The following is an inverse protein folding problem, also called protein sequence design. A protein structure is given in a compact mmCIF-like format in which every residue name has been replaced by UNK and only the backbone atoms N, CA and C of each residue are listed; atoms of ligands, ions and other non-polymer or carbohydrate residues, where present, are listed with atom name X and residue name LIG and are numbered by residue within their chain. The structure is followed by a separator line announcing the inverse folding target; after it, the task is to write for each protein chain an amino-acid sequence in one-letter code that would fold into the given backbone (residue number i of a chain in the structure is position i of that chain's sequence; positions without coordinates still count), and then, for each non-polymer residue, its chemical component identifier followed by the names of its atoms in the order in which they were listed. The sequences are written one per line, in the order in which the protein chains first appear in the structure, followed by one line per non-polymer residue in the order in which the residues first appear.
data_IF_094706669329
#
_entry.id   IF_094706669329
#
_cell.length_a   1.000
_cell.length_b   1.000
_cell.length_c   1.000
_cell.angle_alpha   90.00
_cell.angle_beta   90.00
_cell.angle_gamma   90.00
#
_symmetry.space_group_name_H-M   'P 1'
#
loop_
_entity.id
_entity.type
_entity.pdbx_description
1 polymer ?
#
# COMPACT_ATOMS: atom_id res chain seq x y z
N UNK A 1 -43.66 -29.50 -7.25
CA UNK A 1 -43.72 -28.85 -8.17
C UNK A 1 -42.61 -27.59 -8.16
N UNK A 2 -41.12 -28.37 -8.48
CA UNK A 2 -40.19 -27.21 -8.55
C UNK A 2 -39.96 -26.53 -9.63
N UNK A 3 -40.24 -25.36 -9.89
CA UNK A 3 -39.89 -24.53 -11.14
C UNK A 3 -38.29 -24.45 -11.17
N UNK A 4 -37.67 -24.83 -12.10
CA UNK A 4 -36.20 -25.03 -12.43
C UNK A 4 -36.18 -23.27 -13.33
N UNK A 5 -35.28 -22.24 -12.50
CA UNK A 5 -34.71 -21.24 -12.87
C UNK A 5 -33.96 -21.62 -14.11
N UNK A 6 -34.18 -22.08 -15.21
CA UNK A 6 -33.07 -21.70 -16.50
C UNK A 6 -32.42 -20.82 -16.67
N UNK A 7 -31.13 -20.41 -16.25
CA UNK A 7 -30.36 -19.00 -16.32
C UNK A 7 -30.29 -18.63 -18.15
N UNK A 8 -30.39 -17.60 -18.35
CA UNK A 8 -30.14 -17.26 -19.95
C UNK A 8 -28.91 -17.87 -20.43
N UNK A 9 -28.85 -18.38 -21.80
CA UNK A 9 -27.49 -19.02 -22.36
C UNK A 9 -26.48 -17.77 -22.33
N UNK A 10 -26.68 -16.35 -22.12
CA UNK A 10 -25.73 -15.39 -22.93
C UNK A 10 -25.44 -13.98 -21.72
N UNK A 11 -25.58 -14.50 -20.27
CA UNK A 11 -24.71 -13.98 -19.21
C UNK A 11 -23.14 -13.77 -19.99
N UNK A 12 -22.79 -12.68 -20.32
CA UNK A 12 -21.21 -12.49 -20.86
C UNK A 12 -20.84 -11.97 -19.56
N UNK A 13 -20.61 -12.62 -18.26
CA UNK A 13 -20.15 -12.47 -17.64
C UNK A 13 -18.21 -11.24 -18.01
N UNK A 14 -18.64 -10.20 -17.54
CA UNK A 14 -17.37 -9.44 -17.82
C UNK A 14 -15.89 -10.02 -17.71
N UNK A 15 -14.75 -10.67 -18.74
CA UNK A 15 -14.17 -11.43 -18.50
C UNK A 15 -13.05 -10.07 -18.01
N UNK A 16 -12.83 -9.40 -16.89
CA UNK A 16 -11.93 -8.53 -16.35
C UNK A 16 -10.58 -9.46 -16.90
N UNK A 17 -10.51 -9.04 -18.13
CA UNK A 17 -8.50 -9.39 -18.74
C UNK A 17 -7.91 -8.34 -17.50
N UNK A 18 -7.11 -9.26 -16.75
CA UNK A 18 -6.06 -8.74 -15.93
C UNK A 18 -5.07 -7.81 -16.85
N UNK A 19 -4.67 -6.62 -17.29
CA UNK A 19 -4.06 -6.16 -17.99
C UNK A 19 -2.32 -6.05 -17.53
N UNK A 20 -2.51 -6.42 -16.23
CA UNK A 20 -1.09 -6.30 -15.88
C UNK A 20 -1.07 -7.06 -14.78
N UNK A 21 -0.16 -8.46 -15.02
CA UNK A 21 0.46 -9.59 -14.17
C UNK A 21 1.29 -8.92 -13.42
N UNK A 22 1.19 -9.04 -11.93
CA UNK A 22 2.23 -8.77 -10.82
C UNK A 22 2.80 -9.75 -10.44
N UNK A 23 3.89 -10.58 -10.72
CA UNK A 23 4.51 -11.25 -9.57
C UNK A 23 5.41 -10.86 -8.92
N UNK A 24 5.89 -11.45 -7.38
CA UNK A 24 6.95 -11.15 -6.62
C UNK A 24 7.49 -11.87 -5.79
N UNK A 25 8.77 -12.32 -6.16
CA UNK A 25 9.27 -13.50 -4.88
C UNK A 25 9.54 -12.65 -3.87
N UNK A 26 8.55 -13.43 -2.31
CA UNK A 26 8.64 -12.56 -1.36
C UNK A 26 9.98 -13.88 -0.68
N UNK A 27 10.54 -13.08 0.02
CA UNK A 27 11.65 -13.98 0.95
C UNK A 27 11.06 -14.09 2.23
N UNK A 28 9.87 -14.10 2.67
CA UNK A 28 8.89 -13.89 4.03
C UNK A 28 7.47 -14.03 3.69
N UNK A 29 6.57 -14.40 4.41
CA UNK A 29 4.87 -13.99 3.56
C UNK A 29 4.57 -12.60 3.85
N UNK A 30 3.38 -12.36 2.74
CA UNK A 30 2.71 -10.79 2.69
C UNK A 30 1.75 -10.62 3.67
N UNK A 31 2.02 -9.72 4.98
CA UNK A 31 0.99 -9.47 5.73
C UNK A 31 0.21 -8.25 5.18
N UNK A 32 0.39 -7.57 4.72
CA UNK A 32 0.11 -6.20 4.21
C UNK A 32 0.27 -5.75 2.86
N UNK A 33 -0.99 -5.48 1.90
CA UNK A 33 -0.74 -4.95 0.57
C UNK A 33 -1.70 -3.46 0.35
N UNK A 34 -1.20 -2.99 -0.44
CA UNK A 34 -1.98 -1.45 -1.14
C UNK A 34 -1.47 -1.04 -2.55
N UNK A 35 -2.32 -1.25 -3.61
CA UNK A 35 -2.27 -0.63 -4.88
C UNK A 35 -2.86 1.05 -4.18
N UNK A 36 -1.46 2.00 -4.86
CA UNK A 36 -1.74 3.36 -5.07
C UNK A 36 -1.64 4.10 -6.14
N UNK A 37 -2.24 5.29 -6.74
CA UNK A 37 -1.85 5.75 -7.82
C UNK A 37 -0.55 6.82 -7.22
N UNK A 38 0.29 7.39 -8.41
CA UNK A 38 1.64 8.22 -7.78
C UNK A 38 1.01 9.33 -7.58
N UNK A 39 1.10 10.16 -6.49
CA UNK A 39 1.20 11.37 -6.23
C UNK A 39 1.75 12.59 -6.85
N UNK A 40 2.59 12.19 -8.07
CA UNK A 40 3.36 13.06 -8.61
C UNK A 40 2.93 14.00 -9.59
N UNK A 41 1.43 14.65 -9.53
CA UNK A 41 0.46 15.66 -10.26
C UNK A 41 1.75 16.53 -11.01
N UNK A 42 1.28 16.75 -12.38
CA UNK A 42 2.56 17.32 -13.20
C UNK A 42 3.69 16.62 -13.41
N UNK A 43 4.52 15.64 -13.12
CA UNK A 43 5.41 14.96 -13.41
C UNK A 43 5.22 13.88 -14.14
N UNK A 44 5.41 14.66 -15.24
CA UNK A 44 5.26 13.44 -16.64
C UNK A 44 6.14 12.33 -16.97
N UNK A 45 6.97 12.13 -15.96
CA UNK A 45 7.56 10.50 -15.70
C UNK A 45 7.30 9.77 -14.46
N UNK A 46 6.28 10.38 -13.92
CA UNK A 46 5.99 9.61 -12.54
C UNK A 46 4.27 9.75 -12.06
N UNK A 47 3.69 10.87 -12.86
CA UNK A 47 2.21 11.20 -12.48
C UNK A 47 0.87 10.03 -13.07
N UNK A 48 1.85 9.37 -14.17
CA UNK A 48 0.88 8.08 -13.99
C UNK A 48 1.12 6.97 -13.59
N UNK A 49 1.93 6.50 -13.07
CA UNK A 49 2.43 5.31 -12.45
C UNK A 49 1.83 5.18 -11.53
N UNK A 50 1.57 3.42 -11.16
CA UNK A 50 0.52 3.28 -10.05
C UNK A 50 1.92 1.99 -9.24
N UNK A 51 1.89 2.84 -7.88
CA UNK A 51 2.64 1.55 -7.51
C UNK A 51 1.41 0.19 -6.35
N UNK A 52 2.56 -0.75 -6.18
CA UNK A 52 1.87 -1.92 -5.54
C UNK A 52 2.89 -1.66 -4.39
N UNK A 53 2.18 -1.76 -2.77
CA UNK A 53 3.03 -1.96 -1.65
C UNK A 53 3.03 -3.18 -1.23
N UNK A 54 3.59 -4.04 -1.09
CA UNK A 54 3.39 -5.16 0.21
C UNK A 54 4.34 -4.85 1.22
N UNK A 55 3.94 -4.94 2.71
CA UNK A 55 4.51 -5.58 3.68
C UNK A 55 4.71 -7.06 4.40
N UNK A 56 5.08 -7.30 4.84
CA UNK A 56 6.18 -8.79 5.37
C UNK A 56 6.19 -8.65 6.87
N UNK A 57 6.25 -10.25 6.80
CA UNK A 57 6.29 -10.70 8.49
C UNK A 57 7.47 -10.72 9.17
N UNK A 58 8.54 -10.24 7.91
CA UNK A 58 9.61 -9.83 8.51
C UNK A 58 9.92 -8.50 8.74
N UNK A 59 8.99 -7.46 8.62
CA UNK A 59 8.97 -6.22 8.54
C UNK A 59 9.47 -5.35 7.64
N UNK A 60 10.06 -5.93 6.55
CA UNK A 60 10.33 -5.18 5.15
C UNK A 60 9.08 -5.01 4.55
N UNK A 61 9.19 -3.82 3.66
CA UNK A 61 8.37 -3.77 3.12
C UNK A 61 9.23 -3.13 1.25
N UNK A 62 7.98 -3.75 0.36
CA UNK A 62 8.45 -3.74 -0.61
C UNK A 62 7.66 -2.45 -1.34
N UNK A 63 8.03 -1.85 -2.44
CA UNK A 63 7.72 -0.54 -3.28
C UNK A 63 7.83 -0.89 -4.61
N UNK A 64 6.90 -1.51 -5.19
CA UNK A 64 7.02 -1.52 -6.63
C UNK A 64 5.92 -0.94 -7.35
N UNK A 65 6.17 -0.30 -8.86
CA UNK A 65 5.43 0.19 -10.02
C UNK A 65 5.08 -1.22 -10.58
N UNK A 66 4.28 -0.95 -11.60
CA UNK A 66 2.67 -1.48 -12.31
C UNK A 66 3.61 -2.35 -13.59
N UNK A 67 5.30 -1.87 -14.04
CA UNK A 67 5.64 -2.64 -14.75
C UNK A 67 6.87 -3.24 -14.48
N UNK A 68 6.89 -2.95 -12.84
CA UNK A 68 8.54 -3.16 -11.73
C UNK A 68 9.73 -2.98 -12.71
N UNK A 69 9.83 -1.40 -13.61
CA UNK A 69 11.16 -0.72 -13.15
C UNK A 69 11.41 0.11 -12.18
N UNK A 70 10.14 0.41 -11.43
CA UNK A 70 11.05 0.47 -9.50
C UNK A 70 10.46 -0.91 -8.81
N UNK A 71 11.67 -1.61 -8.10
CA UNK A 71 11.39 -2.24 -6.99
C UNK A 71 12.55 -1.81 -5.69
N UNK A 72 11.62 -1.51 -4.53
CA UNK A 72 12.33 -1.28 -3.65
C UNK A 72 12.41 -1.61 -2.43
N UNK A 73 13.65 -2.43 -1.90
CA UNK A 73 13.19 -3.14 -0.70
C UNK A 73 13.53 -2.56 0.96
N UNK A 74 12.35 -1.92 1.50
CA UNK A 74 12.71 -0.84 2.94
C UNK A 74 12.50 -1.95 4.08
N UNK A 75 13.54 -1.70 4.82
CA UNK A 75 13.61 -2.20 6.25
C UNK A 75 12.43 -1.41 7.27
N UNK A 76 11.09 -1.73 7.10
CA UNK A 76 10.38 -0.58 7.76
C UNK A 76 10.10 -0.99 9.16
N UNK A 77 10.14 -2.41 9.85
CA UNK A 77 10.56 -2.76 11.26
C UNK A 77 10.92 -4.31 11.27
N UNK A 78 12.74 -4.19 11.92
CA UNK A 78 13.29 -5.71 11.89
C UNK A 78 12.40 -6.37 12.90
N UNK A 79 12.25 -7.44 12.17
CA UNK A 79 11.44 -8.99 12.79
C UNK A 79 10.33 -8.39 13.53
N UNK A 80 9.74 -7.48 13.29
CA UNK A 80 8.02 -7.08 13.06
C UNK A 80 7.07 -7.31 11.94
N UNK A 81 6.30 -7.95 11.93
CA UNK A 81 5.16 -8.14 10.85
C UNK A 81 4.87 -6.76 10.78
N UNK A 82 4.89 -6.37 9.00
CA UNK A 82 3.68 -5.74 8.58
C UNK A 82 1.88 -5.45 9.01
N UNK A 83 1.69 -4.91 9.87
CA UNK A 83 -0.39 -5.77 9.97
C UNK A 83 -0.93 -4.40 9.30
N UNK A 84 -0.64 -3.10 9.09
CA UNK A 84 -1.09 -2.62 7.82
C UNK A 84 -0.67 -1.20 6.83
N UNK A 85 -1.03 -1.27 5.74
CA UNK A 85 0.01 0.11 4.93
C UNK A 85 -1.39 0.58 4.35
N UNK A 86 -1.16 2.01 4.10
CA UNK A 86 -1.78 3.05 4.14
C UNK A 86 -1.54 4.13 3.03
N UNK A 87 -2.24 4.73 2.24
CA UNK A 87 -1.39 5.85 1.70
C UNK A 87 -2.18 6.93 1.76
N UNK A 88 -1.65 8.31 1.50
CA UNK A 88 -2.28 9.95 1.88
C UNK A 88 -1.41 10.80 2.58
N UNK A 89 -2.20 11.89 2.43
CA UNK A 89 -1.44 12.95 3.14
C UNK A 89 -2.31 13.55 4.45
N UNK A 90 -1.19 12.11 5.46
CA UNK A 90 -2.33 12.21 6.70
C UNK A 90 -1.18 13.47 7.66
N UNK A 91 -0.04 13.94 7.23
CA UNK A 91 0.53 14.98 8.07
C UNK A 91 0.18 16.73 7.54
N UNK A 92 -0.94 16.40 6.68
CA UNK A 92 -1.57 17.82 5.88
C UNK A 92 -0.11 18.46 5.62
N UNK A 93 0.67 17.65 5.40
CA UNK A 93 1.82 18.73 4.49
C UNK A 93 2.04 18.70 3.14
N UNK A 94 0.81 18.58 2.18
CA UNK A 94 0.50 18.57 0.81
C UNK A 94 1.41 17.23 0.10
N UNK A 95 2.12 16.37 0.59
CA UNK A 95 2.99 15.34 0.10
C UNK A 95 2.08 14.26 0.47
N UNK A 96 1.72 13.23 -0.56
CA UNK A 96 1.31 11.86 0.32
C UNK A 96 2.51 11.29 0.17
N UNK A 97 2.50 9.90 1.42
CA UNK A 97 3.32 9.20 1.88
C UNK A 97 2.71 7.90 1.96
N UNK A 98 3.35 7.15 2.05
CA UNK A 98 3.65 5.26 2.71
C UNK A 98 3.39 5.35 3.90
N UNK A 99 2.51 5.08 4.84
CA UNK A 99 2.60 4.38 5.87
C UNK A 99 2.38 3.31 6.24
N UNK A 100 2.84 2.76 7.36
CA UNK A 100 2.99 1.36 7.47
C UNK A 100 3.22 1.18 9.20
N UNK A 101 2.46 0.41 9.23
CA UNK A 101 2.21 -0.14 10.88
C UNK A 101 2.66 -1.55 11.36
N UNK A 102 3.69 -1.54 12.19
CA UNK A 102 4.12 -2.75 12.53
C UNK A 102 2.92 -3.36 13.70
N UNK A 103 3.17 -4.61 13.93
CA UNK A 103 2.45 -5.62 15.07
C UNK A 103 2.73 -4.80 16.39
N UNK A 104 4.09 -4.13 16.80
CA UNK A 104 4.33 -3.93 17.96
C UNK A 104 3.92 -2.52 18.23
N UNK A 105 2.94 -2.13 16.70
CA UNK A 105 2.45 -0.49 17.20
C UNK A 105 3.52 0.89 16.63
N UNK A 106 4.42 0.62 16.15
CA UNK A 106 5.71 1.34 15.33
C UNK A 106 4.73 1.76 14.30
N UNK A 107 4.95 3.00 14.26
CA UNK A 107 4.60 3.69 12.28
C UNK A 107 5.61 4.38 11.83
N UNK A 108 5.83 4.29 11.14
CA UNK A 108 6.40 4.91 9.91
C UNK A 108 5.63 5.33 8.88
N UNK A 109 6.19 6.94 8.40
CA UNK A 109 6.05 6.78 6.81
C UNK A 109 7.03 7.34 5.81
N UNK A 110 7.56 6.77 4.38
CA UNK A 110 8.02 6.88 3.78
C UNK A 110 7.58 7.51 2.25
N UNK A 111 8.38 8.40 1.89
CA UNK A 111 8.09 8.99 0.85
C UNK A 111 8.34 7.94 -0.38
N UNK A 112 7.68 8.40 -1.68
CA UNK A 112 7.45 7.54 -2.96
C UNK A 112 8.48 7.57 -3.42
N UNK A 113 8.90 6.67 -4.15
CA UNK A 113 10.01 6.48 -4.96
C UNK A 113 10.40 7.11 -6.22
N UNK A 114 11.06 7.99 -6.86
CA UNK A 114 10.22 9.00 -7.99
C UNK A 114 11.57 8.89 -8.69
N UNK A 115 11.00 8.34 -10.49
CA UNK A 115 11.93 8.65 -11.43
C UNK A 115 12.42 9.34 -11.79
N UNK A 116 13.89 9.83 -12.16
CA UNK A 116 14.57 11.10 -12.48
C UNK A 116 14.48 10.51 -14.01
N UNK A 117 14.44 9.37 -15.04
CA UNK A 117 14.94 9.34 -16.42
C UNK A 117 14.25 8.29 -17.11
N UNK A 118 13.46 8.38 -18.09
CA UNK A 118 12.49 7.18 -18.84
C UNK A 118 13.62 5.87 -19.25
N UNK A 119 13.44 4.90 -19.16
CA UNK A 119 14.11 3.59 -19.28
C UNK A 119 15.24 3.58 -18.65
N UNK A 120 15.41 3.98 -18.07
CA UNK A 120 16.73 4.07 -16.76
C UNK A 120 15.97 3.44 -15.69
N UNK A 121 16.52 2.39 -15.05
CA UNK A 121 15.89 1.71 -13.74
C UNK A 121 16.95 2.91 -12.45
N UNK A 122 16.78 4.07 -12.93
CA UNK A 122 16.98 4.90 -11.70
C UNK A 122 16.34 6.15 -10.94
N UNK A 123 15.99 5.46 -9.77
CA UNK A 123 14.74 6.50 -9.27
C UNK A 123 15.57 7.06 -7.84
N UNK A 124 14.84 7.86 -7.10
CA UNK A 124 15.21 8.70 -5.88
C UNK A 124 14.33 7.32 -4.38
N UNK A 125 15.21 6.91 -3.88
CA UNK A 125 15.13 5.62 -2.89
C UNK A 125 14.19 6.61 -1.81
N UNK A 126 13.17 5.73 -1.26
CA UNK A 126 11.87 6.31 -0.68
C UNK A 126 12.95 6.24 0.97
N UNK A 127 12.71 7.24 1.73
CA UNK A 127 13.11 7.67 2.62
C UNK A 127 12.58 7.70 4.22
N UNK A 128 12.30 7.68 5.05
CA UNK A 128 11.18 7.84 6.19
C UNK A 128 11.71 8.86 6.63
N UNK A 129 10.22 9.64 6.88
CA UNK A 129 10.12 10.60 6.98
C UNK A 129 9.99 10.86 8.14
N UNK A 130 8.63 10.19 8.89
CA UNK A 130 8.19 10.17 10.18
C UNK A 130 8.33 8.69 11.17
N UNK A 131 8.01 9.17 12.41
CA UNK A 131 7.78 8.04 13.24
C UNK A 131 6.76 8.34 14.12
N UNK A 132 6.15 7.43 14.70
CA UNK A 132 5.30 7.18 15.97
C UNK A 132 5.02 6.37 16.27
N UNK A 133 4.62 6.06 17.83
CA UNK A 133 4.51 4.79 18.83
C UNK A 133 2.90 4.71 18.72
N UNK A 134 2.35 3.96 18.52
CA UNK A 134 0.87 3.82 18.75
C UNK A 134 0.72 2.46 19.58
N UNK A 135 -1.19 1.84 19.95
CA UNK A 135 -0.97 0.77 20.34
C UNK A 135 -0.76 -0.25 19.67
N UNK A 136 0.09 -1.60 20.18
CA UNK A 136 -0.28 -2.46 19.19
C UNK A 136 -1.36 -3.14 18.86
N UNK A 137 -0.99 -4.17 17.99
CA UNK A 137 -2.13 -5.22 17.65
C UNK A 137 -2.80 -4.18 16.36
N UNK A 138 -2.66 -3.36 15.50
CA UNK A 138 -3.43 -2.64 14.72
C UNK A 138 -3.59 -4.11 13.35
N UNK A 139 -4.36 -4.00 13.07
CA UNK A 139 -5.11 -4.87 11.84
C UNK A 139 -5.70 -4.16 10.81
N UNK A 140 -5.65 -3.01 10.71
CA UNK A 140 -6.42 -2.15 9.33
C UNK A 140 -6.20 -0.56 9.89
N UNK A 141 -5.66 0.31 9.09
CA UNK A 141 -5.90 1.62 8.59
C UNK A 141 -6.36 2.33 7.32
N UNK A 142 -6.93 3.25 7.59
CA UNK A 142 -7.18 4.02 6.34
C UNK A 142 -7.35 5.84 6.87
N UNK A 143 -7.11 6.34 5.76
CA UNK A 143 -6.50 8.07 5.97
C UNK A 143 -7.99 8.56 5.27
N UNK A 144 -8.50 9.31 6.06
CA UNK A 144 -9.74 9.95 5.28
C UNK A 144 -9.76 11.32 6.40
N UNK A 145 -10.68 12.63 5.75
CA UNK A 145 -11.14 13.74 6.57
C UNK A 145 -12.43 13.23 7.49
N UNK A 146 -12.63 13.04 8.73
CA UNK A 146 -13.53 12.00 9.41
C UNK A 146 -14.44 13.16 9.90
N UNK A 147 -13.64 14.54 10.29
CA UNK A 147 -14.59 15.22 11.25
C UNK A 147 -15.19 17.03 9.77
N UNK A 148 -14.13 16.11 8.73
CA UNK A 148 -14.86 17.56 7.38
C UNK A 148 -14.03 18.78 8.11
N UNK A 149 -13.16 19.28 8.48
CA UNK A 149 -12.31 20.06 8.57
C UNK A 149 -11.46 20.51 7.50
N UNK A 150 -11.19 19.50 6.65
CA UNK A 150 -10.16 19.71 5.03
C UNK A 150 -8.76 19.07 5.61
N UNK A 151 -8.83 18.16 6.56
CA UNK A 151 -7.42 17.55 6.55
C UNK A 151 -7.66 15.98 7.37
N UNK A 152 -6.57 15.45 6.79
CA UNK A 152 -7.05 13.59 6.77
C UNK A 152 -6.74 13.46 8.31
N UNK A 153 -7.22 12.66 9.03
CA UNK A 153 -7.12 11.98 9.95
C UNK A 153 -6.81 10.20 9.16
N UNK A 154 -5.53 9.67 10.45
CA UNK A 154 -5.95 8.08 10.43
C UNK A 154 -6.47 7.30 11.17
N UNK A 155 -7.45 6.57 10.86
CA UNK A 155 -8.12 5.95 11.21
C UNK A 155 -7.41 4.23 11.53
N UNK A 156 -7.55 4.27 12.46
CA UNK A 156 -6.89 2.24 13.09
C UNK A 156 -8.23 1.62 13.38
N UNK A 157 -8.08 0.34 13.37
CA UNK A 157 -8.51 -0.43 13.73
C UNK A 157 -7.66 -1.55 14.28
N UNK A 158 -7.72 -1.69 16.03
CA UNK A 158 -7.01 -2.76 16.89
C UNK A 158 -7.50 -4.09 16.93
N UNK A 159 -7.12 -5.42 16.80
CA UNK A 159 -7.39 -6.43 17.08
C UNK A 159 -6.81 -6.81 18.39
N UNK A 160 -8.00 -7.50 19.07
CA UNK A 160 -7.69 -8.59 20.22
C UNK A 160 -6.83 -9.83 20.17
N UNK A 161 -6.46 -10.37 19.09
CA UNK A 161 -5.56 -11.42 18.03
C UNK A 161 -4.28 -10.92 18.42
N UNK A 162 -4.01 -11.88 19.65
CA UNK A 162 -2.63 -12.38 20.25
C UNK A 162 -2.17 -13.55 19.38
N UNK A 163 -1.04 -13.19 18.46
CA UNK A 163 -0.46 -13.89 17.66
C UNK A 163 0.20 -15.06 18.60
N UNK A 164 -0.12 -16.59 18.38
CA UNK A 164 0.80 -17.89 19.22
C UNK A 164 2.26 -17.89 18.65
#
# INVERSE_FOLDING_TARGET
MLTGYSMPPNMLVPTVHPRILLTSHLNSPCTAIVATASPFKGDLLNENLSYIVYGKANGEIVVSSEYGEIQQHIMAQPECAITAIVCGDCRHEGETEIFVIAANGVMRAFSYPRRHNRGVPNFTESECQFEQLLNANICFAEILDFDQDGKNEMLVAMTDRVGK
#
